data_IF_173949128276
#
_entry.id   IF_173949128276
#
_cell.length_a   1.000
_cell.length_b   1.000
_cell.length_c   1.000
_cell.angle_alpha   90.00
_cell.angle_beta   90.00
_cell.angle_gamma   90.00
#
_symmetry.space_group_name_H-M   'P 1'
#
loop_
_entity.id
_entity.type
_entity.pdbx_description
1 polymer ?
#
# COMPACT_ATOMS: atom_id res chain seq x y z
N UNK A 1 -4.59 -9.79 -5.54
CA UNK A 1 -2.59 -10.32 -5.66
C UNK A 1 -2.17 -10.52 -4.74
N UNK A 2 -1.24 -9.37 -4.73
CA UNK A 2 -0.58 -8.92 -3.42
C UNK A 2 -0.30 -9.17 -2.47
N UNK A 3 -1.52 -8.72 -1.75
CA UNK A 3 -2.74 -9.29 -0.37
C UNK A 3 -2.72 -11.03 -0.03
N UNK A 4 -2.74 -11.76 -1.16
CA UNK A 4 -3.04 -13.21 -1.61
C UNK A 4 -0.91 -13.99 -1.34
N UNK A 5 -0.26 -13.40 -1.65
CA UNK A 5 1.24 -13.32 -1.74
C UNK A 5 1.41 -12.97 -0.40
N UNK A 6 1.46 -12.29 0.13
CA UNK A 6 1.83 -11.18 1.55
C UNK A 6 1.43 -12.51 2.66
N UNK A 7 -0.13 -12.61 2.53
CA UNK A 7 -0.38 -13.56 3.42
C UNK A 7 -0.07 -14.89 3.36
N UNK A 8 0.23 -15.37 2.21
CA UNK A 8 0.10 -17.11 2.04
C UNK A 8 -1.25 -17.63 1.66
N UNK A 9 -2.13 -16.94 1.69
CA UNK A 9 -3.55 -17.11 1.41
C UNK A 9 -4.51 -16.07 2.23
N UNK A 10 -5.81 -15.59 1.85
CA UNK A 10 -6.70 -15.00 2.53
C UNK A 10 -7.92 -15.27 1.74
N UNK A 11 -8.69 -14.63 2.74
CA UNK A 11 -10.30 -14.73 2.59
C UNK A 11 -11.05 -13.68 1.64
N UNK A 12 -12.05 -13.62 0.48
CA UNK A 12 -12.14 -13.24 0.05
C UNK A 12 -12.61 -11.36 0.78
N UNK A 13 -13.18 -11.55 2.24
CA UNK A 13 -13.63 -10.54 3.03
C UNK A 13 -12.84 -9.95 3.18
N UNK A 14 -11.84 -10.53 3.72
CA UNK A 14 -10.21 -9.72 3.90
C UNK A 14 -9.46 -9.21 2.74
N UNK A 15 -9.69 -9.70 1.14
CA UNK A 15 -9.51 -8.60 0.20
C UNK A 15 -10.56 -7.58 0.16
N UNK A 16 -11.83 -7.65 0.10
CA UNK A 16 -12.76 -6.64 0.56
C UNK A 16 -12.20 -5.61 0.76
N UNK A 17 -12.01 -5.49 2.44
CA UNK A 17 -11.73 -4.74 3.16
C UNK A 17 -10.67 -4.14 2.99
N UNK A 18 -9.50 -4.56 2.43
CA UNK A 18 -8.19 -4.03 2.09
C UNK A 18 -8.66 -3.11 1.05
N UNK A 19 -9.44 -3.64 -0.05
CA UNK A 19 -9.90 -2.79 -1.50
C UNK A 19 -10.42 -1.34 -0.54
N UNK A 20 -11.50 -1.74 0.11
CA UNK A 20 -12.73 -0.49 0.66
C UNK A 20 -11.67 0.18 1.17
N UNK A 21 -10.03 -0.13 2.16
CA UNK A 21 -9.21 0.80 2.51
C UNK A 21 -8.59 1.73 1.91
N UNK A 22 -7.94 0.93 0.67
CA UNK A 22 -6.79 1.18 -0.48
C UNK A 22 -7.31 2.26 -1.28
N UNK A 23 -8.64 1.52 -1.88
CA UNK A 23 -8.91 2.08 -3.19
C UNK A 23 -9.01 3.90 -3.32
N UNK A 24 -9.67 4.57 -2.16
CA UNK A 24 -9.17 6.01 -2.38
C UNK A 24 -8.12 6.28 -2.65
N UNK A 25 -7.07 5.82 -2.42
CA UNK A 25 -5.66 6.63 -2.50
C UNK A 25 -5.32 5.71 -3.67
N UNK A 26 -5.24 4.94 -4.42
CA UNK A 26 -4.99 4.26 -5.51
C UNK A 26 -5.57 4.59 -6.62
N UNK A 27 -6.67 5.10 -6.92
CA UNK A 27 -8.13 5.80 -7.50
C UNK A 27 -7.48 6.91 -8.07
N UNK A 28 -7.14 7.59 -7.07
CA UNK A 28 -6.67 9.15 -6.60
C UNK A 28 -4.94 9.30 -7.73
N UNK A 29 -4.09 8.30 -7.28
CA UNK A 29 -2.93 8.38 -8.23
C UNK A 29 -2.40 7.53 -9.26
N UNK A 30 -3.53 6.28 -9.89
CA UNK A 30 -3.89 6.04 -11.14
C UNK A 30 -4.36 6.01 -11.68
N UNK A 31 -5.13 7.46 -11.66
CA UNK A 31 -6.53 7.88 -12.23
C UNK A 31 -7.63 6.44 -12.86
N UNK A 32 -8.25 6.17 -11.51
CA UNK A 32 -8.64 5.17 -12.13
C UNK A 32 -10.05 5.57 -12.23
N UNK A 33 -11.14 5.00 -13.25
CA UNK A 33 -12.67 5.68 -13.45
C UNK A 33 -13.70 5.15 -12.50
N UNK A 34 -13.59 3.81 -12.28
CA UNK A 34 -14.61 3.08 -11.71
C UNK A 34 -14.41 3.83 -9.92
N UNK A 35 -15.86 3.97 -9.36
CA UNK A 35 -16.12 4.36 -7.92
C UNK A 35 -15.71 3.36 -7.21
N UNK A 36 -15.59 3.50 -5.53
CA UNK A 36 -15.07 2.16 -5.11
C UNK A 36 -16.05 1.41 -4.69
N UNK A 37 -17.89 1.96 -5.06
CA UNK A 37 -18.71 0.39 -5.10
C UNK A 37 -18.58 -0.29 -6.29
N UNK A 38 -18.08 0.52 -7.47
CA UNK A 38 -18.27 -0.71 -8.70
C UNK A 38 -16.61 -0.98 -8.38
N UNK A 39 -15.77 -0.78 -7.86
CA UNK A 39 -14.64 -1.67 -7.53
C UNK A 39 -14.33 -2.80 -7.13
N UNK A 40 -15.59 -2.63 -5.71
CA UNK A 40 -15.86 -3.74 -4.63
C UNK A 40 -17.02 -4.58 -5.58
N UNK A 41 -17.88 -3.77 -6.44
CA UNK A 41 -18.92 -5.08 -7.03
C UNK A 41 -18.02 -5.97 -8.10
N UNK A 42 -16.72 -5.53 -8.92
CA UNK A 42 -16.06 -6.18 -9.59
C UNK A 42 -14.84 -7.02 -9.07
N UNK A 43 -14.82 -6.88 -7.47
CA UNK A 43 -13.71 -7.88 -7.47
C UNK A 43 -14.54 -9.21 -7.06
N UNK A 44 -15.82 -10.15 -7.31
CA UNK A 44 -16.13 -11.06 -7.80
C UNK A 44 -15.85 -11.69 -9.06
N UNK A 45 -16.03 -10.67 -9.74
CA UNK A 45 -15.83 -11.46 -11.49
C UNK A 45 -13.85 -11.46 -11.66
N UNK A 46 -13.47 -10.68 -10.99
CA UNK A 46 -11.99 -10.71 -11.19
C UNK A 46 -11.68 -11.89 -10.29
N UNK A 47 -11.72 -12.08 -9.40
CA UNK A 47 -11.45 -13.25 -8.31
C UNK A 47 -11.50 -14.25 -9.42
N UNK A 48 -13.28 -14.40 -9.66
CA UNK A 48 -13.35 -15.71 -10.97
C UNK A 48 -12.78 -15.81 -11.60
N UNK A 49 -12.19 -14.97 -12.41
CA UNK A 49 -11.60 -14.93 -13.96
C UNK A 49 -9.77 -15.37 -13.49
N UNK A 50 -9.66 -14.54 -12.27
CA UNK A 50 -8.28 -15.18 -11.42
C UNK A 50 -7.65 -16.46 -11.20
N UNK A 51 -8.94 -17.06 -10.99
CA UNK A 51 -8.94 -18.20 -10.81
C UNK A 51 -9.23 -19.47 -11.73
N UNK A 52 -9.84 -18.91 -12.60
CA UNK A 52 -10.18 -19.90 -14.06
C UNK A 52 -8.51 -19.26 -15.51
N UNK A 53 -7.98 -18.76 -14.74
CA UNK A 53 -6.88 -18.40 -15.29
C UNK A 53 -5.97 -19.25 -14.64
N UNK A 54 -6.12 -19.78 -13.38
CA UNK A 54 -4.94 -20.62 -12.50
C UNK A 54 -3.98 -19.82 -11.79
N UNK A 55 -4.49 -18.49 -11.54
CA UNK A 55 -3.90 -17.16 -11.16
C UNK A 55 -3.79 -17.69 -9.77
N UNK A 56 -4.68 -17.81 -9.12
CA UNK A 56 -5.65 -17.97 -8.13
C UNK A 56 -5.84 -19.73 -7.60
N UNK A 57 -5.77 -20.19 -5.89
CA UNK A 57 -6.34 -20.98 -5.94
C UNK A 57 -7.19 -21.03 -5.10
N UNK A 58 -8.61 -21.87 -4.74
CA UNK A 58 -9.58 -21.66 -3.78
C UNK A 58 -8.98 -23.27 -2.68
N UNK A 59 -9.42 -22.56 -1.58
CA UNK A 59 -9.28 -23.85 -0.31
C UNK A 59 -10.13 -23.58 0.86
N UNK A 60 -11.08 -24.00 0.64
CA UNK A 60 -12.43 -23.84 1.25
C UNK A 60 -12.52 -22.31 1.38
N UNK A 61 -12.76 -21.56 2.18
CA UNK A 61 -12.99 -19.84 2.38
C UNK A 61 -11.53 -19.41 1.67
N UNK A 62 -10.51 -19.92 1.42
CA UNK A 62 -9.16 -19.07 1.74
C UNK A 62 -9.19 -19.33 -0.27
N UNK A 63 -8.39 -17.74 -0.64
CA UNK A 63 -7.35 -17.96 -1.67
C UNK A 63 -6.01 -17.94 -1.55
N UNK A 64 -5.50 -19.13 -2.51
CA UNK A 64 -4.51 -19.26 -2.36
C UNK A 64 -3.55 -18.84 -3.94
N UNK A 65 -2.48 -18.41 -3.56
CA UNK A 65 -1.20 -18.29 -4.82
C UNK A 65 -0.94 -19.57 -5.16
N UNK A 66 -0.46 -19.71 -6.73
CA UNK A 66 0.19 -20.68 -7.28
C UNK A 66 0.76 -21.55 -6.63
N UNK A 67 0.95 -23.18 -6.57
CA UNK A 67 1.82 -23.21 -6.31
C UNK A 67 3.49 -23.25 -6.74
N UNK A 68 4.57 -23.19 -6.27
CA UNK A 68 5.84 -22.50 -7.18
C UNK A 68 6.56 -23.59 -8.26
N UNK A 69 5.66 -24.91 -8.23
CA UNK A 69 6.19 -25.49 -9.29
C UNK A 69 4.89 -25.52 -10.53
N UNK A 70 4.28 -24.78 -10.56
CA UNK A 70 2.75 -24.44 -10.91
C UNK A 70 3.41 -23.59 -12.43
N UNK A 71 2.72 -23.44 -13.79
CA UNK A 71 3.29 -22.60 -14.78
C UNK A 71 2.46 -21.03 -14.03
N UNK A 72 1.48 -20.40 -13.96
CA UNK A 72 1.37 -19.76 -13.71
C UNK A 72 1.38 -19.27 -12.74
N UNK A 73 2.64 -19.50 -11.29
CA UNK A 73 3.28 -18.84 -10.47
C UNK A 73 4.06 -17.86 -10.85
N UNK A 74 4.95 -17.76 -12.18
CA UNK A 74 5.73 -16.72 -12.29
C UNK A 74 4.83 -15.52 -12.57
N UNK A 75 3.33 -15.23 -13.24
CA UNK A 75 2.68 -14.66 -13.94
C UNK A 75 1.68 -14.30 -12.53
N UNK A 76 1.07 -14.99 -11.50
CA UNK A 76 0.84 -14.49 -10.43
C UNK A 76 1.80 -13.90 -9.20
N UNK A 77 3.17 -14.34 -9.38
CA UNK A 77 3.87 -13.80 -8.80
C UNK A 77 4.61 -11.71 -9.08
N UNK A 78 4.37 -12.26 -10.77
CA UNK A 78 4.12 -10.79 -10.74
C UNK A 78 3.37 -10.30 -11.26
N UNK A 79 1.91 -10.11 -10.88
CA UNK A 79 0.84 -9.60 -10.77
C UNK A 79 0.96 -9.14 -9.19
N UNK A 80 1.14 -9.87 -8.59
CA UNK A 80 1.31 -9.65 -6.88
C UNK A 80 2.29 -8.19 -6.60
N UNK A 81 3.24 -7.87 -7.62
CA UNK A 81 4.28 -6.86 -7.26
C UNK A 81 3.94 -5.18 -8.23
N UNK A 82 3.32 -5.82 -9.15
CA UNK A 82 2.74 -4.24 -9.97
C UNK A 82 2.69 -3.03 -9.09
N UNK A 83 2.20 -3.39 -7.71
CA UNK A 83 1.76 -2.14 -6.87
C UNK A 83 2.48 -2.17 -5.57
N UNK A 84 4.05 -2.91 -5.56
CA UNK A 84 4.81 -2.79 -4.59
C UNK A 84 5.48 -1.54 -4.28
N UNK A 85 5.87 -0.61 -5.32
CA UNK A 85 6.50 0.50 -5.35
C UNK A 85 5.31 1.52 -4.91
N UNK A 86 4.14 2.04 -4.86
CA UNK A 86 2.96 2.48 -4.72
C UNK A 86 2.88 2.16 -3.08
N UNK A 87 2.77 1.10 -2.98
CA UNK A 87 2.76 0.60 -1.46
C UNK A 87 3.57 1.07 -0.31
N UNK A 88 4.96 0.71 -0.68
CA UNK A 88 6.36 1.17 -0.38
C UNK A 88 5.87 2.42 -0.18
N UNK A 89 6.20 3.75 -0.83
CA UNK A 89 6.10 4.47 -0.59
C UNK A 89 4.68 5.22 -0.14
N UNK A 90 3.72 4.58 0.37
CA UNK A 90 2.48 5.17 1.02
C UNK A 90 3.08 3.99 2.93
N UNK A 91 3.87 3.55 2.41
CA UNK A 91 4.42 3.08 3.96
C UNK A 91 5.44 3.92 4.95
N UNK A 92 6.22 4.67 3.75
CA UNK A 92 7.15 5.83 3.74
C UNK A 92 6.56 6.69 4.69
N UNK A 93 5.72 7.10 4.01
CA UNK A 93 4.93 8.37 4.82
C UNK A 93 3.99 8.02 6.02
N UNK A 94 3.61 6.91 6.09
CA UNK A 94 2.56 6.45 6.89
C UNK A 94 3.50 6.11 8.28
N UNK A 95 5.03 5.59 8.41
CA UNK A 95 5.35 5.34 9.15
C UNK A 95 6.33 6.49 9.44
N UNK A 96 6.00 7.60 9.26
CA UNK A 96 7.12 9.25 9.30
C UNK A 96 5.89 9.23 10.25
N UNK A 97 4.63 9.55 9.67
CA UNK A 97 3.77 10.14 10.52
C UNK A 97 2.91 9.67 12.00
N UNK A 98 2.85 8.07 11.90
CA UNK A 98 2.93 7.49 13.39
C UNK A 98 3.66 7.70 14.26
N UNK A 99 5.49 7.72 13.51
CA UNK A 99 6.07 8.06 14.59
C UNK A 99 5.95 10.12 15.16
N UNK A 100 6.01 10.83 14.02
CA UNK A 100 5.98 12.31 14.37
C UNK A 100 4.93 12.66 15.28
N UNK A 101 3.55 11.80 14.75
CA UNK A 101 2.12 11.51 15.47
C UNK A 101 1.57 13.30 15.27
N UNK A 102 2.48 14.06 15.36
CA UNK A 102 1.93 15.38 14.54
C UNK A 102 2.77 15.98 14.03
N UNK A 103 2.91 16.38 12.48
CA UNK A 103 4.41 17.00 11.86
C UNK A 103 3.91 18.08 11.18
N UNK A 104 4.58 19.44 10.63
CA UNK A 104 4.32 20.17 9.05
C UNK A 104 4.25 19.15 8.20
N UNK A 105 3.43 19.72 6.92
CA UNK A 105 3.49 19.31 5.60
C UNK A 105 4.63 19.18 5.38
N UNK A 106 5.19 20.60 5.06
CA UNK A 106 6.96 20.52 4.50
C UNK A 106 7.79 19.57 4.97
N UNK A 107 7.59 19.43 6.56
CA UNK A 107 8.23 18.41 7.31
C UNK A 107 8.41 17.06 6.78
N UNK A 108 6.93 16.85 6.61
CA UNK A 108 6.51 15.50 6.26
C UNK A 108 6.77 14.88 5.14
N UNK A 109 7.23 16.55 3.90
CA UNK A 109 7.26 15.60 2.38
C UNK A 109 8.62 16.27 2.33
N UNK A 110 9.68 16.62 2.98
CA UNK A 110 11.38 16.38 3.06
C UNK A 110 11.83 15.03 3.02
N UNK A 111 11.25 14.64 4.68
CA UNK A 111 11.43 13.47 5.04
C UNK A 111 11.24 12.46 4.50
N UNK A 112 9.89 12.38 4.27
CA UNK A 112 9.56 11.08 3.37
C UNK A 112 10.63 10.99 2.00
N UNK A 113 10.55 12.55 1.13
CA UNK A 113 11.19 12.40 0.20
C UNK A 113 13.13 11.48 0.60
N UNK A 114 13.66 12.01 1.80
CA UNK A 114 15.09 11.60 2.09
C UNK A 114 14.95 10.18 2.55
N UNK A 115 13.90 9.41 3.28
CA UNK A 115 13.94 8.01 3.27
C UNK A 115 13.72 7.11 2.11
N UNK A 116 13.00 7.76 1.19
CA UNK A 116 12.50 6.75 0.15
C UNK A 116 14.32 7.23 -1.00
N UNK A 117 14.46 8.21 -1.00
CA UNK A 117 16.07 8.04 -1.63
C UNK A 117 16.72 6.95 -1.07
N UNK A 118 16.86 7.13 0.20
CA UNK A 118 17.68 5.97 1.04
C UNK A 118 17.42 4.41 0.59
N UNK A 119 15.84 4.21 0.68
CA UNK A 119 15.66 3.13 0.17
C UNK A 119 15.35 2.77 -1.43
N UNK A 120 15.25 3.64 -1.79
CA UNK A 120 15.52 3.07 -3.36
C UNK A 120 16.86 3.31 -4.02
N UNK A 121 18.12 3.39 -3.32
CA UNK A 121 19.52 3.20 -3.05
C UNK A 121 19.75 1.74 -2.52
N UNK A 122 19.60 1.53 -1.15
CA UNK A 122 19.43 0.17 -0.53
C UNK A 122 18.58 -1.04 -1.37
N UNK A 123 17.86 -0.94 -2.04
CA UNK A 123 17.05 -1.88 -2.99
C UNK A 123 16.76 -1.73 -3.90
N UNK A 124 17.62 -0.98 -4.68
CA UNK A 124 17.82 -0.85 -5.73
C UNK A 124 16.38 -0.30 -7.23
N UNK A 125 15.81 0.43 -6.44
CA UNK A 125 14.35 0.67 -6.88
C UNK A 125 15.28 1.96 -7.67
N UNK A 126 14.83 1.65 -9.44
CA UNK A 126 15.19 2.43 -10.41
C UNK A 126 14.17 3.50 -11.03
N UNK A 127 12.58 3.56 -9.97
CA UNK A 127 11.99 4.26 -10.22
C UNK A 127 12.14 5.57 -9.84
N UNK A 128 11.70 7.15 -10.65
CA UNK A 128 12.06 8.67 -10.12
C UNK A 128 11.22 8.88 -9.51
N UNK A 129 9.91 7.93 -9.65
CA UNK A 129 8.61 8.61 -9.12
C UNK A 129 8.23 7.94 -7.68
N UNK A 130 9.46 6.85 -7.12
CA UNK A 130 9.17 6.91 -5.99
C UNK A 130 9.94 7.27 -4.92
N UNK A 131 10.64 8.75 -5.47
CA UNK A 131 11.00 9.94 -4.53
C UNK A 131 10.64 11.09 -5.01
N UNK A 132 9.46 11.23 -5.92
CA UNK A 132 9.61 12.26 -6.37
C UNK A 132 8.20 13.15 -5.39
N UNK A 133 7.95 14.62 -4.91
CA UNK A 133 7.51 15.35 -4.26
C UNK A 133 6.26 15.76 -5.16
N UNK A 134 6.27 15.39 -5.72
CA UNK A 134 4.53 15.57 -6.24
C UNK A 134 4.18 14.55 -5.78
N UNK A 135 4.27 13.21 -5.91
CA UNK A 135 3.64 12.21 -5.95
C UNK A 135 3.67 12.10 -4.67
N UNK A 136 4.21 12.01 -3.42
CA UNK A 136 4.44 12.15 -2.06
C UNK A 136 3.06 13.03 -1.65
N UNK A 137 3.49 14.58 -1.91
CA UNK A 137 2.65 15.55 -1.74
C UNK A 137 1.28 15.06 -2.54
N UNK A 138 0.91 14.33 -3.23
CA UNK A 138 -0.76 13.82 -3.60
C UNK A 138 -1.21 12.99 -2.68
N UNK A 139 -0.04 12.25 -2.87
CA UNK A 139 -0.36 11.52 -1.28
C UNK A 139 -1.07 11.55 -0.14
N UNK A 140 -0.12 12.42 0.54
CA UNK A 140 0.04 13.45 1.72
C UNK A 140 -2.05 13.78 1.39
N UNK A 141 -2.10 14.74 0.31
CA UNK A 141 -3.05 15.49 0.33
C UNK A 141 -4.65 14.14 0.24
N UNK A 142 -4.54 12.98 -0.44
CA UNK A 142 -5.38 12.16 -0.41
C UNK A 142 -5.76 11.86 0.55
N UNK A 143 -4.49 11.46 1.80
CA UNK A 143 -4.62 11.43 3.32
C UNK A 143 -5.77 12.31 3.86
N UNK A 144 -5.57 13.80 3.75
CA UNK A 144 -6.26 14.51 4.35
C UNK A 144 -7.94 14.75 4.05
N UNK A 145 -7.76 14.82 2.53
CA UNK A 145 -9.32 14.82 1.81
C UNK A 145 -9.90 13.64 2.47
N UNK A 146 -9.70 12.35 2.51
CA UNK A 146 -10.12 11.40 3.07
C UNK A 146 -10.03 11.34 4.26
N UNK A 147 -10.01 12.25 5.34
CA UNK A 147 -9.98 12.41 6.56
C UNK A 147 -9.23 12.08 7.53
N UNK A 148 -8.22 10.61 6.88
CA UNK A 148 -7.27 10.17 7.58
C UNK A 148 -6.19 11.36 8.56
N UNK A 149 -6.04 12.46 7.99
CA UNK A 149 -4.87 13.13 8.57
C UNK A 149 -6.08 14.32 8.82
N UNK A 150 -6.03 14.57 10.60
CA UNK A 150 -6.16 16.09 10.70
C UNK A 150 -5.40 17.29 10.99
N UNK A 151 -6.40 18.62 11.14
CA UNK A 151 -5.64 19.58 10.91
C UNK A 151 -5.11 20.11 12.48
N UNK A 152 -3.92 20.13 12.89
CA UNK A 152 -3.87 21.00 14.65
C UNK A 152 -4.10 22.73 14.09
N UNK A 153 -3.86 23.10 15.67
CA UNK A 153 -4.68 24.54 15.68
C UNK A 153 -3.59 25.49 14.71
N UNK A 154 -1.80 25.04 14.89
CA UNK A 154 -1.12 25.66 14.38
C UNK A 154 -0.66 25.07 12.39
N UNK A 155 -1.81 24.43 12.32
CA UNK A 155 -1.55 24.15 11.17
C UNK A 155 -0.82 23.06 9.96
N UNK A 156 -0.18 22.20 11.08
CA UNK A 156 -0.06 20.78 11.30
C UNK A 156 -0.65 19.72 11.35
N UNK A 157 -0.29 18.80 10.98
CA UNK A 157 -0.99 17.35 10.32
C UNK A 157 -0.86 15.86 11.53
N UNK A 158 -2.03 15.86 11.81
CA UNK A 158 -2.32 15.17 12.86
C UNK A 158 -2.41 13.84 13.01
N UNK A 159 -1.66 12.82 12.93
CA UNK A 159 -1.97 11.42 12.81
C UNK A 159 -3.27 10.99 13.36
N UNK A 160 -4.16 10.19 13.19
CA UNK A 160 -5.78 9.54 13.14
C UNK A 160 -5.32 8.53 13.50
N UNK A 161 -6.42 7.42 14.45
CA UNK A 161 -6.64 6.43 14.93
C UNK A 161 -7.32 4.88 12.86
N UNK A 162 -7.58 5.85 12.59
CA UNK A 162 -8.36 5.06 11.45
C UNK A 162 -6.22 5.54 10.28
N UNK A 163 -5.21 6.07 10.40
CA UNK A 163 -4.48 6.19 9.78
C UNK A 163 -3.14 4.93 10.16
N UNK A 164 -3.58 4.58 11.62
CA UNK A 164 -2.83 3.43 11.71
C UNK A 164 -3.43 1.99 11.64
N UNK A 165 -4.45 1.77 11.71
CA UNK A 165 -5.24 0.92 10.47
C UNK A 165 -4.90 0.63 9.51
N UNK A 166 -4.81 1.82 8.33
CA UNK A 166 -4.16 1.98 7.24
C UNK A 166 -2.76 1.57 6.69
N UNK A 167 -1.92 2.21 7.85
CA UNK A 167 -0.43 1.81 8.03
C UNK A 167 -0.49 0.16 8.41
N UNK A 168 -1.01 -0.22 9.23
CA UNK A 168 -1.04 -2.04 9.18
C UNK A 168 -0.97 -2.53 8.07
N UNK A 169 -2.49 -2.27 7.14
CA UNK A 169 -2.66 -2.74 6.41
C UNK A 169 -1.83 -2.69 4.91
N UNK A 170 -1.16 -1.29 4.68
CA UNK A 170 -0.18 -1.23 3.73
C UNK A 170 1.48 -1.99 4.35
N UNK A 171 1.40 -1.69 5.46
CA UNK A 171 2.50 -2.60 6.23
C UNK A 171 2.41 -4.20 5.56
N UNK A 172 1.53 -4.78 6.06
CA UNK A 172 1.09 -6.14 5.79
C UNK A 172 1.34 -6.37 4.50
N UNK A 173 1.32 -5.50 3.45
CA UNK A 173 1.10 -6.05 1.91
C UNK A 173 2.60 -5.81 1.18
N UNK A 174 3.37 -4.81 2.19
CA UNK A 174 4.95 -4.45 1.53
C UNK A 174 5.61 -5.68 1.48
N UNK A 175 7.28 -5.48 1.28
CA UNK A 175 7.97 -6.93 1.49
C UNK A 175 8.59 -7.10 2.90
N UNK A 176 8.42 -7.63 3.30
CA UNK A 176 9.12 -7.84 4.82
C UNK A 176 10.42 -7.51 5.08
N UNK A 177 11.11 -7.46 4.14
CA UNK A 177 12.10 -7.06 4.67
C UNK A 177 12.36 -5.09 4.54
N UNK A 178 11.89 -4.70 3.62
CA UNK A 178 11.28 -3.29 3.61
C UNK A 178 10.40 -2.59 4.59
N UNK A 179 9.83 -3.51 5.18
CA UNK A 179 8.66 -3.52 6.79
C UNK A 179 9.60 -3.07 7.95
N UNK A 180 10.32 -3.90 7.77
CA UNK A 180 11.38 -4.64 8.89
C UNK A 180 12.33 -3.15 8.84
N UNK A 181 12.52 -2.79 8.03
CA UNK A 181 13.35 -1.60 7.77
C UNK A 181 13.57 -0.10 7.79
N UNK A 182 11.90 -0.09 7.32
CA UNK A 182 11.40 1.36 7.92
C UNK A 182 10.72 1.19 9.06
N UNK A 183 10.52 -0.35 10.13
CA UNK A 183 10.29 -0.09 11.66
C UNK A 183 11.96 0.39 12.03
N UNK A 184 12.88 0.20 11.56
CA UNK A 184 14.52 0.34 12.16
C UNK A 184 14.66 1.52 12.00
N UNK A 185 14.45 1.90 10.75
CA UNK A 185 14.74 3.76 10.42
C UNK A 185 13.89 4.25 11.33
N UNK A 186 12.69 4.21 11.74
CA UNK A 186 12.04 4.63 12.47
C UNK A 186 12.98 4.97 13.86
N UNK A 187 13.71 4.27 14.53
CA UNK A 187 14.32 4.36 16.01
C UNK A 187 15.33 4.51 15.44
N UNK A 188 16.51 5.45 14.69
CA UNK A 188 17.69 5.84 14.48
C UNK A 188 17.60 6.75 14.00
N UNK A 189 16.64 8.21 14.63
CA UNK A 189 17.62 9.48 14.44
C UNK A 189 17.66 10.36 15.73
#
# INVERSE_FOLDING_TARGET
MACVFAHKGTSKNAILQLIAALYPLLQRELFLHLSQDEALSHTDALVTALLDLGLLRQKGDDLLPPGAQQKQFHSAWLLSRCMQETLQRYAVVLTILDREKTISRSTLERTSKQVAERLSTLYGLSSPEFYDKNVLSSFISALKDNHWLDSAEDGSLKYSEECEGLREDVMALIWPEMAQHLENVAFHH
#
